data_IF_800339743065
#
_entry.id   IF_800339743065
#
_cell.length_a   1.000
_cell.length_b   1.000
_cell.length_c   1.000
_cell.angle_alpha   90.00
_cell.angle_beta   90.00
_cell.angle_gamma   90.00
#
_symmetry.space_group_name_H-M   'P 1'
#
loop_
_entity.id
_entity.type
_entity.pdbx_description
1 polymer ?
#
# COMPACT_ATOMS: atom_id res chain seq x y z
N UNK A 1 -0.63 -8.75 -20.51
CA UNK A 1 -2.40 -7.73 -20.32
C UNK A 1 -1.56 -6.40 -19.93
N UNK A 2 -1.44 -5.72 -18.48
CA UNK A 2 -1.09 -4.59 -18.32
C UNK A 2 0.41 -4.21 -19.07
N UNK A 3 1.89 -5.28 -18.85
CA UNK A 3 2.72 -4.77 -19.59
C UNK A 3 2.71 -4.82 -21.25
N UNK A 4 1.55 -5.25 -21.61
CA UNK A 4 1.42 -4.70 -23.53
C UNK A 4 0.76 -3.64 -23.91
N UNK A 5 0.23 -3.00 -22.66
CA UNK A 5 -0.62 -1.84 -22.56
C UNK A 5 0.69 -0.76 -22.55
N UNK A 6 1.22 -1.11 -21.45
CA UNK A 6 2.35 -0.24 -21.19
C UNK A 6 3.15 0.37 -21.90
N UNK A 7 3.64 -1.37 -22.49
CA UNK A 7 4.34 -0.88 -24.07
C UNK A 7 3.98 -0.05 -25.23
N UNK A 8 2.69 -0.72 -25.58
CA UNK A 8 1.74 0.46 -26.07
C UNK A 8 2.10 1.74 -25.84
N UNK A 9 1.69 1.94 -24.52
CA UNK A 9 1.65 3.49 -24.55
C UNK A 9 2.86 4.00 -24.49
N UNK A 10 4.09 3.58 -24.04
CA UNK A 10 5.90 4.05 -24.34
C UNK A 10 5.63 4.50 -25.88
N UNK A 11 5.30 3.29 -26.55
CA UNK A 11 5.60 3.26 -28.13
C UNK A 11 4.80 4.61 -28.58
N UNK A 12 3.82 4.84 -28.42
CA UNK A 12 2.99 6.47 -28.40
C UNK A 12 3.71 7.62 -28.14
N UNK A 13 3.96 7.27 -26.53
CA UNK A 13 4.65 8.38 -26.28
C UNK A 13 6.03 8.46 -26.85
N UNK A 14 7.29 7.76 -27.26
CA UNK A 14 8.47 7.79 -28.27
C UNK A 14 7.89 8.55 -29.70
N UNK A 15 7.46 7.77 -30.45
CA UNK A 15 6.76 8.17 -31.74
C UNK A 15 6.34 9.78 -32.01
N UNK A 16 5.86 10.01 -30.70
CA UNK A 16 5.39 11.67 -30.43
C UNK A 16 6.16 12.67 -30.05
N UNK A 17 7.35 12.30 -30.25
CA UNK A 17 8.71 12.05 -29.29
C UNK A 17 8.62 13.33 -27.61
N UNK A 18 7.72 12.57 -26.82
CA UNK A 18 7.53 13.50 -25.82
C UNK A 18 8.12 13.10 -25.11
N UNK A 19 8.89 11.47 -25.04
CA UNK A 19 9.98 10.86 -23.75
C UNK A 19 11.21 10.98 -25.03
N UNK A 20 12.43 10.74 -24.37
CA UNK A 20 13.77 9.91 -24.96
C UNK A 20 13.70 8.93 -24.58
N UNK A 21 14.33 8.27 -25.67
CA UNK A 21 14.72 6.65 -26.08
C UNK A 21 15.35 6.23 -24.49
N UNK A 22 16.11 7.02 -24.21
CA UNK A 22 17.20 6.47 -22.67
C UNK A 22 15.99 6.12 -21.92
N UNK A 23 14.89 7.26 -21.86
CA UNK A 23 14.04 6.90 -20.45
C UNK A 23 12.72 5.63 -20.66
N UNK A 24 13.04 5.05 -21.98
CA UNK A 24 11.78 3.68 -22.57
C UNK A 24 11.13 3.51 -21.55
N UNK A 25 12.62 2.30 -20.51
CA UNK A 25 12.33 1.51 -19.74
C UNK A 25 11.67 1.88 -18.51
N UNK A 26 12.05 3.42 -18.29
CA UNK A 26 11.86 4.09 -17.00
C UNK A 26 9.94 4.24 -17.01
N UNK A 27 9.60 4.40 -18.24
CA UNK A 27 8.27 4.95 -18.81
C UNK A 27 7.29 3.87 -19.02
N UNK A 28 7.87 3.19 -19.11
CA UNK A 28 7.41 1.37 -19.72
C UNK A 28 7.14 0.76 -17.93
N UNK A 29 7.90 0.93 -16.87
CA UNK A 29 7.91 0.36 -15.47
C UNK A 29 6.86 1.18 -14.92
N UNK A 30 7.03 2.21 -15.33
CA UNK A 30 5.94 3.77 -14.46
C UNK A 30 4.83 3.51 -15.01
N UNK A 31 4.13 3.25 -16.33
CA UNK A 31 3.21 3.16 -16.70
C UNK A 31 2.45 2.10 -15.99
N UNK A 32 3.35 0.57 -16.03
CA UNK A 32 2.90 -0.83 -15.51
C UNK A 32 2.61 -0.82 -14.13
N UNK A 33 3.19 -0.14 -13.62
CA UNK A 33 3.25 0.26 -11.78
C UNK A 33 1.68 1.07 -11.91
N UNK A 34 1.71 1.95 -12.61
CA UNK A 34 0.12 3.05 -12.62
C UNK A 34 -0.78 2.29 -12.91
N UNK A 35 -1.20 1.56 -13.97
CA UNK A 35 -2.09 1.25 -14.65
C UNK A 35 -2.35 -0.64 -13.12
N UNK A 36 -1.73 -1.30 -13.12
CA UNK A 36 -1.94 -2.03 -11.83
C UNK A 36 -2.23 -1.21 -10.43
N UNK A 37 -1.73 -0.27 -10.30
CA UNK A 37 -2.32 0.58 -8.76
C UNK A 37 -3.80 1.19 -9.03
N UNK A 38 -4.14 1.64 -10.44
CA UNK A 38 -5.44 2.20 -10.79
C UNK A 38 -6.30 0.95 -10.87
N UNK A 39 -5.81 -0.39 -11.52
CA UNK A 39 -7.14 -1.13 -11.13
C UNK A 39 -7.02 -1.85 -9.61
N UNK A 40 -5.68 -1.98 -9.27
CA UNK A 40 -5.84 -2.29 -8.01
C UNK A 40 -7.08 -1.57 -6.76
N UNK A 41 -6.87 -0.26 -6.65
CA UNK A 41 -7.65 0.61 -6.04
C UNK A 41 -9.19 0.99 -7.10
N UNK A 42 -9.49 0.64 -7.85
CA UNK A 42 -10.90 0.07 -8.65
C UNK A 42 -11.48 -0.68 -8.30
N UNK A 43 -10.58 -2.03 -7.58
CA UNK A 43 -11.20 -3.36 -7.63
C UNK A 43 -11.49 -3.36 -5.86
N UNK A 44 -10.95 -2.24 -5.17
CA UNK A 44 -10.87 -2.46 -3.72
C UNK A 44 -12.23 -1.34 -3.28
N UNK A 45 -12.27 -0.15 -3.94
CA UNK A 45 -13.51 0.86 -3.98
C UNK A 45 -15.03 -0.17 -4.15
N UNK A 46 -14.76 -1.11 -5.65
CA UNK A 46 -15.74 -1.71 -5.86
C UNK A 46 -16.42 -2.80 -5.13
N UNK A 47 -15.27 -3.64 -4.28
CA UNK A 47 -15.93 -4.46 -2.96
C UNK A 47 -16.17 -3.42 -1.53
N UNK A 48 -15.62 -2.64 -1.48
CA UNK A 48 -16.36 -1.86 -0.42
C UNK A 48 -17.57 -1.22 -0.76
N UNK A 49 -18.31 -0.63 -1.96
CA UNK A 49 -19.02 -0.74 -2.10
C UNK A 49 -20.27 -1.36 -2.03
N UNK A 50 -19.63 -2.56 -2.68
CA UNK A 50 -20.75 -3.80 -2.53
C UNK A 50 -20.99 -4.23 -0.70
N UNK A 51 -20.25 -3.80 0.48
CA UNK A 51 -20.83 -4.28 1.44
C UNK A 51 -20.67 -2.72 2.20
N UNK A 52 -21.21 -1.45 1.33
CA UNK A 52 -21.78 -0.26 1.81
C UNK A 52 -20.58 0.43 2.24
N UNK A 53 -19.97 0.01 2.56
CA UNK A 53 -18.09 1.06 3.38
C UNK A 53 -17.54 1.42 2.61
N UNK A 54 -17.85 2.42 1.62
CA UNK A 54 -17.41 3.29 0.87
C UNK A 54 -16.90 4.31 1.47
N UNK A 55 -17.03 5.47 2.53
CA UNK A 55 -16.18 5.74 3.55
C UNK A 55 -14.94 5.30 4.24
N UNK A 56 -15.18 4.17 4.60
CA UNK A 56 -14.29 3.24 5.31
C UNK A 56 -13.18 2.89 4.31
N UNK A 57 -13.49 2.41 3.20
CA UNK A 57 -12.82 2.60 2.20
C UNK A 57 -11.68 3.27 2.00
N UNK A 58 -12.52 4.30 1.37
CA UNK A 58 -11.54 5.38 1.28
C UNK A 58 -10.47 5.84 1.68
N UNK A 59 -10.73 5.71 3.28
CA UNK A 59 -9.81 5.72 4.80
C UNK A 59 -8.50 5.01 4.42
N UNK A 60 -9.21 3.44 4.49
CA UNK A 60 -8.11 2.54 4.26
C UNK A 60 -6.83 2.57 3.30
N UNK A 61 -7.52 3.23 1.78
CA UNK A 61 -6.66 3.32 0.74
C UNK A 61 -6.17 4.57 1.09
N UNK A 62 -6.56 5.94 1.66
CA UNK A 62 -5.85 7.33 1.95
C UNK A 62 -4.35 6.68 2.54
N UNK A 63 -4.92 5.79 3.92
CA UNK A 63 -3.67 5.44 4.35
C UNK A 63 -2.34 4.58 3.77
N UNK A 64 -3.32 3.85 3.80
CA UNK A 64 -2.64 3.02 2.84
C UNK A 64 -1.41 3.20 1.73
N UNK A 65 -2.14 3.54 1.13
CA UNK A 65 -1.65 4.48 -0.20
C UNK A 65 -0.25 5.90 0.15
N UNK A 66 -0.57 6.16 0.74
CA UNK A 66 0.29 7.65 1.26
C UNK A 66 1.69 7.36 2.16
N UNK A 67 1.50 6.01 2.79
CA UNK A 67 2.45 5.49 3.98
C UNK A 67 2.96 4.63 2.91
N UNK A 68 2.13 3.71 2.49
CA UNK A 68 2.99 2.69 1.00
C UNK A 68 3.88 3.60 0.53
N UNK A 69 3.71 4.46 -0.39
CA UNK A 69 4.43 5.42 -1.18
C UNK A 69 5.49 5.32 -0.63
N UNK A 70 5.99 5.95 0.45
CA UNK A 70 7.14 5.77 0.82
C UNK A 70 8.20 5.11 1.57
N UNK A 71 6.82 4.59 2.30
CA UNK A 71 7.53 3.43 3.32
C UNK A 71 8.40 2.43 2.15
N UNK A 72 7.89 2.19 1.28
CA UNK A 72 7.73 0.93 0.20
C UNK A 72 7.47 -0.73 0.72
N UNK A 73 8.15 -2.05 0.36
CA UNK A 73 8.19 -2.96 0.60
C UNK A 73 7.83 -4.00 -0.29
N UNK A 74 7.24 -4.98 -0.11
CA UNK A 74 6.84 -5.88 -1.12
C UNK A 74 6.15 -5.82 -2.22
N UNK A 75 6.25 -6.12 -3.56
CA UNK A 75 5.69 -6.41 -4.29
C UNK A 75 5.93 -7.56 -5.29
N UNK A 76 4.49 -8.10 -5.17
CA UNK A 76 4.42 -9.60 -6.40
C UNK A 76 5.47 -9.65 -7.84
N UNK A 77 5.97 -10.80 -7.65
CA UNK A 77 6.59 -10.71 -9.60
C UNK A 77 6.02 -10.61 -10.26
N UNK A 78 4.36 -10.51 -10.08
CA UNK A 78 3.48 -9.86 -11.22
C UNK A 78 2.40 -9.36 -10.79
N UNK A 79 2.07 -7.91 -11.43
CA UNK A 79 1.37 -7.22 -10.96
C UNK A 79 0.09 -8.02 -11.35
N UNK A 80 -0.67 -8.90 -11.26
CA UNK A 80 -2.31 -9.77 -11.70
C UNK A 80 -1.95 -10.32 -9.85
N UNK A 81 -0.21 -11.27 -9.65
CA UNK A 81 -0.28 -11.92 -8.42
C UNK A 81 -0.74 -10.84 -6.97
N UNK A 82 -0.50 -9.31 -7.18
CA UNK A 82 -0.24 -8.33 -6.42
C UNK A 82 -1.80 -7.61 -6.26
N UNK A 83 -2.51 -7.82 -7.49
CA UNK A 83 -3.52 -7.36 -7.63
C UNK A 83 -4.77 -8.15 -6.88
N UNK A 84 -4.82 -9.57 -7.48
CA UNK A 84 -5.66 -10.70 -6.53
C UNK A 84 -5.25 -10.72 -5.02
N UNK A 85 -4.13 -10.76 -4.81
CA UNK A 85 -4.01 -10.71 -3.15
C UNK A 85 -4.40 -9.60 -2.51
N UNK A 86 -4.15 -8.46 -2.84
CA UNK A 86 -4.96 -7.43 -2.28
C UNK A 86 -6.16 -7.31 -2.24
N UNK A 87 -6.54 -7.31 -3.38
CA UNK A 87 -8.03 -7.75 -3.38
C UNK A 87 -8.46 -8.77 -2.52
N UNK A 88 -8.23 -10.32 -2.49
CA UNK A 88 -8.65 -11.54 -1.61
C UNK A 88 -8.57 -10.64 -0.16
N UNK A 89 -7.66 -10.53 -0.10
CA UNK A 89 -7.05 -10.31 1.57
C UNK A 89 -8.02 -8.78 2.01
N UNK A 90 -8.48 -8.03 0.89
CA UNK A 90 -9.42 -7.09 1.40
C UNK A 90 -10.96 -7.34 1.35
N UNK A 91 -11.21 -8.61 0.44
CA UNK A 91 -12.65 -8.93 0.69
C UNK A 91 -12.78 -9.47 2.02
N UNK A 92 -11.56 -10.59 2.37
CA UNK A 92 -11.38 -11.05 3.22
C UNK A 92 -11.81 -10.17 5.35
N UNK A 93 -10.97 -9.29 5.05
CA UNK A 93 -10.85 -8.34 5.82
C UNK A 93 -12.33 -7.86 6.01
N UNK A 94 -12.99 -7.59 4.99
CA UNK A 94 -14.39 -6.60 5.31
C UNK A 94 -15.17 -8.12 5.64
N UNK A 95 -15.41 -9.42 5.50
CA UNK A 95 -16.03 -10.27 5.54
C UNK A 95 -15.98 -10.40 7.51
N UNK A 96 -14.51 -10.55 7.61
CA UNK A 96 -14.20 -10.66 9.23
C UNK A 96 -14.92 -9.74 9.83
N UNK A 97 -14.79 -8.24 9.71
CA UNK A 97 -15.06 -7.01 10.01
C UNK A 97 -17.05 -7.57 10.39
N UNK A 98 -17.36 -7.34 9.33
CA UNK A 98 -19.06 -7.82 9.28
C UNK A 98 -19.07 -9.30 10.01
N UNK A 99 -18.78 -10.25 10.29
CA UNK A 99 -18.81 -11.45 11.33
C UNK A 99 -18.48 -11.12 12.73
N UNK A 100 -18.08 -10.52 12.96
CA UNK A 100 -17.06 -10.38 14.29
C UNK A 100 -17.67 -9.09 15.22
N UNK A 101 -18.61 -9.36 15.49
CA UNK A 101 -18.61 -6.82 16.59
C UNK A 101 -18.09 -7.47 17.68
N UNK A 102 -16.77 -7.76 18.02
CA UNK A 102 -16.31 -8.49 19.33
C UNK A 102 -15.18 -7.11 19.73
N UNK A 103 -15.53 -7.26 21.13
CA UNK A 103 -14.62 -5.38 21.32
C UNK A 103 -13.29 -6.32 21.73
N UNK A 104 -13.17 -7.68 21.71
CA UNK A 104 -11.54 -8.10 21.99
C UNK A 104 -10.70 -8.01 20.43
N UNK A 105 -11.79 -8.34 19.18
CA UNK A 105 -10.98 -7.88 17.63
C UNK A 105 -10.58 -6.53 17.41
N UNK A 106 -11.10 -5.95 18.37
CA UNK A 106 -10.27 -4.20 18.62
C UNK A 106 -9.16 -4.26 19.31
N UNK A 107 -8.93 -4.87 20.38
CA UNK A 107 -7.41 -4.94 21.05
C UNK A 107 -6.26 -5.25 20.35
N UNK A 108 -6.79 -6.36 19.52
CA UNK A 108 -5.64 -7.03 18.95
C UNK A 108 -4.97 -6.14 17.49
N UNK A 109 -6.70 -5.69 17.38
CA UNK A 109 -5.97 -4.90 15.74
C UNK A 109 -5.67 -3.56 16.28
N UNK A 110 -5.36 -2.89 17.66
CA UNK A 110 -4.78 -1.53 18.28
C UNK A 110 -2.99 -2.83 18.19
N UNK A 111 -3.17 -3.69 19.23
CA UNK A 111 -1.60 -4.09 19.25
C UNK A 111 -1.00 -4.25 17.67
N UNK A 112 -1.72 -5.05 17.04
CA UNK A 112 -1.13 -5.68 15.52
C UNK A 112 -0.10 -4.18 14.40
N UNK A 113 -1.00 -3.39 14.99
CA UNK A 113 -0.82 -1.62 14.12
C UNK A 113 0.00 -1.54 15.14
N UNK A 114 -0.02 -1.30 15.82
CA UNK A 114 1.62 -0.52 17.21
C UNK A 114 2.78 -1.52 16.69
N UNK A 115 2.79 -3.00 16.46
CA UNK A 115 3.84 -3.06 16.13
C UNK A 115 3.71 -2.91 14.45
N UNK A 116 3.34 -3.21 13.88
CA UNK A 116 3.07 -2.84 12.52
C UNK A 116 3.79 -1.28 12.12
N UNK A 117 3.55 0.14 12.95
CA UNK A 117 3.93 0.72 12.88
C UNK A 117 5.60 1.10 13.43
N UNK A 118 6.11 0.54 14.45
CA UNK A 118 7.19 0.12 14.82
C UNK A 118 8.23 -0.52 13.56
N UNK A 119 7.22 -1.21 13.12
CA UNK A 119 8.42 -2.24 11.67
C UNK A 119 7.87 -0.90 10.93
N UNK A 120 7.32 0.06 10.78
CA UNK A 120 7.39 1.08 9.74
C UNK A 120 8.89 1.92 9.79
N UNK A 121 8.26 1.70 11.55
CA UNK A 121 9.79 3.22 11.91
C UNK A 121 11.21 2.78 11.44
N UNK A 122 11.27 1.30 11.71
CA UNK A 122 12.79 0.72 12.19
C UNK A 122 13.20 0.22 10.62
N UNK A 123 12.23 -0.29 9.69
CA UNK A 123 12.79 -0.92 7.97
C UNK A 123 12.32 0.03 7.07
N UNK A 124 11.79 0.96 7.30
CA UNK A 124 11.39 1.99 6.09
C UNK A 124 12.43 2.75 5.87
N UNK A 125 12.73 3.10 4.66
CA UNK A 125 11.96 2.82 2.91
C UNK A 125 12.87 0.94 3.01
N UNK A 126 11.91 0.58 2.60
CA UNK A 126 12.53 -0.56 2.07
C UNK A 126 11.94 -1.03 0.31
N UNK A 127 12.92 -0.69 -0.42
CA UNK A 127 13.32 -0.53 -1.95
C UNK A 127 12.72 -2.01 -2.63
N UNK A 128 12.06 -1.87 -3.60
CA UNK A 128 11.97 -2.76 -4.79
C UNK A 128 13.49 -2.91 -5.36
N UNK A 129 13.20 -4.35 -5.82
CA UNK A 129 14.41 -4.39 -6.41
C UNK A 129 14.41 -3.96 -8.02
N UNK A 130 13.78 -3.92 -8.53
CA UNK A 130 13.10 -3.02 -9.92
C UNK A 130 13.23 -1.23 -9.73
N UNK A 131 13.62 -0.84 -8.74
CA UNK A 131 13.07 0.53 -8.29
C UNK A 131 14.33 0.51 -7.24
N UNK A 132 15.62 0.82 -7.41
CA UNK A 132 16.66 0.42 -6.30
C UNK A 132 16.42 2.30 -5.72
N UNK A 133 16.84 2.38 -4.92
CA UNK A 133 16.54 3.88 -4.47
C UNK A 133 18.15 4.80 -3.87
N UNK A 134 18.39 5.39 -4.69
CA UNK A 134 19.89 6.26 -4.25
C UNK A 134 19.84 6.70 -3.01
N UNK A 135 20.97 7.30 -2.05
CA UNK A 135 20.72 7.55 -0.59
C UNK A 135 20.20 8.67 -0.18
N UNK A 136 20.09 9.69 -1.00
CA UNK A 136 19.30 10.55 -1.26
C UNK A 136 17.79 9.96 -1.20
N UNK A 137 17.15 9.55 -1.75
CA UNK A 137 16.01 9.34 -1.47
C UNK A 137 15.60 8.39 -0.66
N UNK A 138 16.59 7.55 -0.34
CA UNK A 138 16.81 6.35 0.79
C UNK A 138 16.35 7.16 2.23
N UNK A 139 16.78 8.81 2.43
CA UNK A 139 16.92 9.49 3.60
C UNK A 139 15.63 10.23 3.83
N UNK A 140 15.29 10.73 2.41
CA UNK A 140 14.11 11.32 2.23
C UNK A 140 12.82 10.64 2.71
N UNK A 141 12.76 9.22 1.85
CA UNK A 141 11.41 8.37 1.83
C UNK A 141 11.39 7.47 3.19
N UNK A 142 12.41 7.95 3.65
CA UNK A 142 12.52 7.22 5.68
C UNK A 142 11.78 8.21 6.08
N UNK A 143 12.33 9.61 6.36
CA UNK A 143 11.60 10.81 6.80
C UNK A 143 9.97 10.96 6.36
N UNK A 144 9.81 10.68 4.99
CA UNK A 144 8.13 10.68 5.27
C UNK A 144 7.71 10.18 5.44
N UNK A 145 8.35 8.70 5.50
CA UNK A 145 7.46 7.31 5.88
C UNK A 145 6.77 7.43 7.48
N UNK A 146 8.09 7.83 8.27
CA UNK A 146 7.81 8.15 10.02
C UNK A 146 6.79 9.48 10.03
N UNK A 147 7.40 10.50 9.13
CA UNK A 147 6.07 11.93 9.43
C UNK A 147 4.67 11.11 8.92
N UNK A 148 4.47 10.61 7.98
CA UNK A 148 3.00 9.76 7.64
C UNK A 148 2.59 9.36 8.83
N UNK A 149 3.24 8.16 9.55
CA UNK A 149 2.89 7.46 10.12
C UNK A 149 2.34 8.07 11.64
N UNK A 150 3.03 9.28 12.30
CA UNK A 150 2.56 9.87 13.61
C UNK A 150 1.48 10.76 13.05
N UNK A 151 1.44 11.37 11.17
CA UNK A 151 0.10 12.07 11.09
C UNK A 151 -1.42 11.31 11.33
N UNK A 152 -0.80 9.90 10.44
CA UNK A 152 -2.03 8.90 10.79
C UNK A 152 -2.25 9.04 12.12
N UNK A 153 -1.58 8.97 13.01
CA UNK A 153 -1.68 8.57 14.82
C UNK A 153 -2.41 9.50 14.98
N UNK A 154 -2.12 10.87 14.86
CA UNK A 154 -2.82 11.69 15.35
C UNK A 154 -4.47 12.08 14.88
N UNK A 155 -4.60 11.68 13.55
CA UNK A 155 -5.68 11.36 12.52
C UNK A 155 -6.83 10.47 13.05
N UNK A 156 -6.04 9.21 13.55
CA UNK A 156 -6.82 8.03 14.23
C UNK A 156 -7.35 8.56 15.81
N UNK A 157 -6.31 9.37 16.28
CA UNK A 157 -7.36 10.31 17.87
C UNK A 157 -7.94 10.89 17.34
N UNK A 158 -7.76 11.78 16.65
CA UNK A 158 -9.21 12.71 16.58
C UNK A 158 -10.04 11.74 15.84
N UNK A 159 -10.29 11.32 14.98
CA UNK A 159 -11.23 9.99 14.56
C UNK A 159 -11.85 9.84 15.90
N UNK A 160 -11.61 8.72 16.52
CA UNK A 160 -11.93 8.65 18.10
C UNK A 160 -12.24 9.46 18.18
N UNK A 161 -12.01 10.38 18.74
CA UNK A 161 -12.30 11.81 19.79
C UNK A 161 -13.91 12.02 19.29
N UNK A 162 -14.01 12.50 17.86
CA UNK A 162 -14.93 12.96 16.93
C UNK A 162 -15.97 12.40 16.60
N UNK A 163 -15.82 11.12 16.33
CA UNK A 163 -16.83 10.24 15.77
C UNK A 163 -16.46 8.94 16.87
N UNK A 164 -16.76 9.26 17.95
CA UNK A 164 -16.63 7.86 18.47
C UNK A 164 -17.64 7.14 18.73
N UNK A 165 -19.10 6.96 18.10
CA UNK A 165 -20.22 6.19 17.81
C UNK A 165 -19.88 5.64 16.12
N UNK A 166 -18.80 5.92 15.51
CA UNK A 166 -18.78 5.60 14.28
C UNK A 166 -17.08 5.09 14.36
N UNK A 167 -16.82 4.05 15.43
CA UNK A 167 -15.57 3.02 15.54
C UNK A 167 -14.86 2.45 14.32
N UNK A 168 -16.01 2.58 13.04
CA UNK A 168 -15.66 1.16 11.69
C UNK A 168 -14.61 2.25 10.81
N UNK A 169 -14.57 3.63 11.26
CA UNK A 169 -13.76 4.28 10.49
C UNK A 169 -12.46 4.39 11.14
N UNK A 170 -11.99 4.33 12.45
CA UNK A 170 -10.82 4.21 13.18
C UNK A 170 -10.36 2.71 12.90
N UNK A 171 -11.64 1.83 12.95
CA UNK A 171 -10.30 0.60 12.63
C UNK A 171 -10.17 0.51 11.04
N UNK A 172 -10.54 0.88 9.69
CA UNK A 172 -9.77 0.56 8.78
C UNK A 172 -8.60 1.39 8.35
N UNK A 173 -8.86 2.46 9.44
CA UNK A 173 -7.39 3.23 9.02
C UNK A 173 -6.49 2.23 10.01
N UNK A 174 -6.41 1.70 11.37
CA UNK A 174 -5.84 0.31 11.82
C UNK A 174 -5.45 -0.39 10.89
N UNK A 175 -6.43 -1.22 10.36
CA UNK A 175 -6.01 -1.94 9.32
C UNK A 175 -5.04 -1.69 8.14
N UNK A 176 -5.60 -0.25 7.96
CA UNK A 176 -4.37 0.26 6.53
C UNK A 176 -2.62 0.46 7.48
N UNK A 177 -3.04 0.57 8.51
CA UNK A 177 -1.35 0.51 9.25
C UNK A 177 -0.90 -0.79 9.25
N UNK A 178 -1.72 -2.17 9.31
CA UNK A 178 -1.18 -3.20 9.82
C UNK A 178 -0.68 -3.53 8.33
N UNK A 179 -1.54 -3.68 6.95
CA UNK A 179 -1.28 -3.89 5.95
C UNK A 179 0.22 -3.14 5.26
N UNK A 180 0.64 -2.01 5.99
CA UNK A 180 1.49 -1.46 5.70
C UNK A 180 2.53 -2.23 6.26
N UNK A 181 2.76 -1.96 7.44
CA UNK A 181 3.97 -2.45 7.96
C UNK A 181 3.69 -4.11 7.79
N UNK A 182 3.34 -4.97 7.23
CA UNK A 182 3.12 -6.69 6.67
C UNK A 182 3.79 -6.71 5.23
N UNK A 183 3.95 -5.72 4.55
CA UNK A 183 4.17 -5.32 3.32
C UNK A 183 5.85 -4.93 3.30
N UNK A 184 5.73 -4.38 4.36
CA UNK A 184 7.42 -3.66 4.72
C UNK A 184 7.87 -4.77 5.09
N UNK A 185 7.15 -5.34 5.78
CA UNK A 185 7.94 -6.61 6.62
C UNK A 185 8.85 -8.16 5.67
N UNK A 186 7.40 -7.77 5.21
CA UNK A 186 7.48 -9.19 3.88
C UNK A 186 8.90 -8.61 3.19
N UNK A 187 8.81 -7.24 2.58
CA UNK A 187 9.73 -6.84 1.51
C UNK A 187 11.10 -6.53 1.88
N UNK A 188 11.35 -6.21 3.04
CA UNK A 188 12.69 -6.73 3.81
C UNK A 188 12.95 -7.89 4.33
N UNK A 189 11.99 -9.03 4.28
CA UNK A 189 13.05 -10.62 4.32
C UNK A 189 13.32 -10.64 2.79
N UNK A 190 12.33 -10.61 2.15
CA UNK A 190 12.46 -11.04 0.69
C UNK A 190 14.21 -10.68 0.18
N UNK A 191 14.31 -9.31 0.66
CA UNK A 191 15.37 -8.41 0.24
C UNK A 191 16.18 -8.94 0.83
N UNK A 192 16.34 -9.67 1.91
CA UNK A 192 17.57 -10.12 2.46
C UNK A 192 17.83 -11.42 2.74
N UNK A 193 16.89 -12.07 2.46
CA UNK A 193 17.16 -13.67 1.97
C UNK A 193 16.62 -14.21 0.98
N UNK A 194 16.14 -14.09 -0.02
CA UNK A 194 15.85 -14.30 -1.39
C UNK A 194 17.36 -13.90 -2.46
N UNK A 195 17.20 -12.48 -1.91
CA UNK A 195 18.50 -12.32 -3.23
C UNK A 195 19.73 -12.61 -2.80
N UNK A 196 20.00 -13.08 -2.01
CA UNK A 196 21.61 -13.65 -1.71
C UNK A 196 21.49 -15.11 -2.17
N UNK A 197 20.71 -15.74 -2.47
CA UNK A 197 20.62 -17.34 -2.99
C UNK A 197 20.47 -17.29 -4.58
N UNK A 198 20.57 -16.29 -4.85
CA UNK A 198 20.82 -16.48 -6.42
C UNK A 198 21.89 -15.13 -6.77
#
# INVERSE_FOLDING_TARGET
MISDLSVKVTDVLLSNRIIEKQDEDIYKYGLELLMSTVINLTCIIFIGCMFGKFIQTTIFILEYCFIRRYAGGYHADTHGRCIAAFSILYFLMLGITEMFHINEANLILILASIVSNIIVFQLSPVADQNKPLEDHEIKRNSLMSKRLVIISLVINIILYLFFKNEYSLVLFALYAQVWVGAVVLVGYIKNRYITKLL
#
